data_IF_177456675966
#
_entry.id   IF_177456675966
#
_cell.length_a   1.000
_cell.length_b   1.000
_cell.length_c   1.000
_cell.angle_alpha   90.00
_cell.angle_beta   90.00
_cell.angle_gamma   90.00
#
_symmetry.space_group_name_H-M   'P 1'
#
loop_
_entity.id
_entity.type
_entity.pdbx_description
1 polymer ?
#
# COMPACT_ATOMS: atom_id res chain seq x y z
N UNK A 1 44.50 -2.07 14.22
CA UNK A 1 43.96 -2.70 14.52
C UNK A 1 42.93 -3.15 14.96
N UNK A 2 42.05 -3.91 15.15
CA UNK A 2 40.59 -4.27 15.95
C UNK A 2 39.36 -3.25 15.54
N UNK A 3 38.67 -4.53 15.63
CA UNK A 3 37.40 -3.93 14.82
C UNK A 3 36.02 -2.80 15.68
N UNK A 4 34.88 -2.34 15.01
CA UNK A 4 34.22 -1.66 15.27
C UNK A 4 32.88 -2.66 14.74
N UNK A 5 32.63 -3.59 15.47
CA UNK A 5 31.20 -4.08 15.04
C UNK A 5 30.13 -3.42 15.53
N UNK A 6 29.39 -2.89 14.31
CA UNK A 6 28.16 -1.93 14.52
C UNK A 6 26.71 -3.20 14.38
N UNK A 7 26.79 -3.57 15.82
CA UNK A 7 24.96 -3.95 15.79
C UNK A 7 23.80 -3.59 16.79
N UNK A 8 22.74 -3.00 15.68
CA UNK A 8 21.81 -2.16 16.63
C UNK A 8 21.01 -1.03 16.07
N UNK A 9 21.06 -1.69 14.70
CA UNK A 9 20.07 -1.14 13.51
C UNK A 9 19.04 -1.76 13.09
N UNK A 10 18.33 -2.67 13.63
CA UNK A 10 17.32 -3.65 13.33
C UNK A 10 16.19 -3.82 14.52
N UNK A 11 16.38 -3.12 15.56
CA UNK A 11 15.76 -3.52 16.51
C UNK A 11 14.39 -2.11 16.48
N UNK A 12 14.68 -0.89 16.24
CA UNK A 12 13.42 0.15 16.64
C UNK A 12 12.40 -0.35 15.32
N UNK A 13 12.89 -0.62 14.46
CA UNK A 13 11.80 -0.97 13.18
C UNK A 13 10.70 -2.47 13.40
N UNK A 14 11.02 -3.19 14.30
CA UNK A 14 10.43 -4.42 14.86
C UNK A 14 9.49 -4.25 16.33
N UNK A 15 9.96 -3.71 16.94
CA UNK A 15 9.88 -2.87 18.45
C UNK A 15 8.05 -2.49 18.36
N UNK A 16 8.26 -1.44 17.45
CA UNK A 16 7.43 -0.36 16.96
C UNK A 16 6.04 -1.22 15.94
N UNK A 17 7.04 -2.30 15.39
CA UNK A 17 5.79 -2.93 14.14
C UNK A 17 5.05 -4.30 14.64
N UNK A 18 4.96 -4.16 15.86
CA UNK A 18 4.29 -5.83 16.72
C UNK A 18 3.35 -5.30 17.38
N UNK A 19 3.73 -4.34 18.05
CA UNK A 19 2.63 -3.87 19.20
C UNK A 19 1.23 -3.21 18.38
N UNK A 20 1.55 -3.13 17.12
CA UNK A 20 0.27 -2.23 16.64
C UNK A 20 -0.86 -3.54 15.89
N UNK A 21 0.16 -4.82 15.55
CA UNK A 21 -0.59 -5.60 15.06
C UNK A 21 -1.40 -6.50 16.47
N UNK A 22 -1.25 -6.40 17.55
CA UNK A 22 -1.93 -7.09 18.53
C UNK A 22 -3.93 -7.38 18.53
N UNK A 23 -4.29 -5.75 18.03
CA UNK A 23 -6.08 -5.71 17.96
C UNK A 23 -6.07 -6.09 16.40
N UNK A 24 -5.20 -6.79 15.64
CA UNK A 24 -5.27 -7.89 14.64
C UNK A 24 -5.30 -9.12 15.08
N UNK A 25 -4.63 -9.35 15.81
CA UNK A 25 -4.44 -10.96 16.00
C UNK A 25 -5.84 -11.48 17.21
N UNK A 26 -6.86 -10.45 17.97
CA UNK A 26 -8.05 -10.28 18.49
C UNK A 26 -9.22 -10.19 17.36
N UNK A 27 -8.73 -9.63 16.20
CA UNK A 27 -9.80 -9.08 15.16
C UNK A 27 -11.20 -9.98 14.86
N UNK A 28 -12.33 -9.84 14.49
CA UNK A 28 -13.05 -10.76 14.62
C UNK A 28 -12.83 -11.08 13.22
N UNK A 29 -12.98 -12.55 12.48
CA UNK A 29 -12.84 -12.81 11.05
C UNK A 29 -13.40 -12.09 10.25
N UNK A 30 -13.96 -11.08 10.23
CA UNK A 30 -14.88 -10.34 9.62
C UNK A 30 -14.34 -9.31 9.00
N UNK A 31 -13.09 -9.17 9.69
CA UNK A 31 -12.36 -7.62 9.96
C UNK A 31 -11.46 -8.15 8.73
N UNK A 32 -10.73 -9.38 9.06
CA UNK A 32 -9.82 -10.18 8.16
C UNK A 32 -10.22 -10.44 6.76
N UNK A 33 -11.67 -10.67 6.50
CA UNK A 33 -12.14 -10.55 5.51
C UNK A 33 -12.45 -9.32 4.59
N UNK A 34 -12.56 -8.59 4.97
CA UNK A 34 -12.70 -7.57 5.02
C UNK A 34 -11.56 -6.55 3.78
N UNK A 35 -10.66 -6.69 4.84
CA UNK A 35 -9.15 -6.23 4.58
C UNK A 35 -8.64 -6.69 3.44
N UNK A 36 -8.52 -8.67 3.46
CA UNK A 36 -8.18 -9.15 2.08
C UNK A 36 -9.13 -8.79 0.81
N UNK A 37 -10.76 -8.65 0.96
CA UNK A 37 -11.12 -8.14 -0.06
C UNK A 37 -11.13 -6.42 -0.34
N UNK A 38 -10.41 -5.67 0.33
CA UNK A 38 -10.20 -4.11 -0.19
C UNK A 38 -8.64 -4.60 -0.74
N UNK A 39 -7.83 -5.05 0.17
CA UNK A 39 -6.34 -5.26 -0.55
C UNK A 39 -6.10 -6.35 -1.55
N UNK A 40 -6.71 -7.15 -2.02
CA UNK A 40 -6.80 -7.05 -3.43
C UNK A 40 -7.64 -6.85 -4.58
N UNK A 41 -8.52 -6.03 -4.50
CA UNK A 41 -9.70 -5.22 -5.16
C UNK A 41 -8.49 -3.97 -5.40
N UNK A 42 -7.90 -3.24 -4.36
CA UNK A 42 -6.79 -1.93 -4.72
C UNK A 42 -5.83 -2.92 -5.42
N UNK A 43 -4.88 -3.67 -5.55
CA UNK A 43 -3.88 -4.60 -5.72
C UNK A 43 -4.50 -5.30 -7.52
N UNK A 44 -5.67 -5.43 -7.81
CA UNK A 44 -6.23 -5.78 -9.19
C UNK A 44 -6.62 -4.29 -10.01
N UNK A 45 -7.15 -3.10 -9.28
CA UNK A 45 -7.10 -1.79 -9.90
C UNK A 45 -5.51 -1.17 -10.42
N UNK A 46 -4.29 -1.70 -9.12
CA UNK A 46 -2.85 -1.12 -9.48
C UNK A 46 -2.77 -2.19 -10.44
N UNK A 47 -2.75 -3.44 -11.12
CA UNK A 47 -2.32 -4.10 -11.84
C UNK A 47 -2.88 -3.29 -13.38
N UNK A 48 -4.47 -3.08 -13.18
CA UNK A 48 -5.09 -2.81 -14.59
C UNK A 48 -4.24 -1.61 -15.20
N UNK A 49 -3.97 -0.63 -14.18
CA UNK A 49 -3.25 0.82 -13.96
C UNK A 49 -2.35 0.55 -14.89
N UNK A 50 -1.18 -0.34 -14.60
CA UNK A 50 0.15 -0.75 -14.80
C UNK A 50 -0.04 -1.32 -16.51
N UNK A 51 -0.94 -2.45 -16.61
CA UNK A 51 -0.92 -2.98 -18.19
C UNK A 51 -1.63 -1.52 -19.04
N UNK A 52 -2.74 -0.74 -18.36
CA UNK A 52 -2.86 0.00 -19.46
C UNK A 52 -1.75 1.08 -19.76
N UNK A 53 -0.84 1.91 -18.82
CA UNK A 53 0.19 2.43 -19.27
C UNK A 53 1.23 1.39 -19.99
N UNK A 54 1.53 0.38 -19.95
CA UNK A 54 2.45 -0.49 -20.82
C UNK A 54 1.75 -0.72 -22.18
N UNK A 55 0.43 -0.42 -22.32
CA UNK A 55 -0.28 -0.23 -23.69
C UNK A 55 0.30 1.10 -24.05
N UNK A 56 -0.75 2.10 -23.66
CA UNK A 56 0.20 3.60 -23.95
C UNK A 56 1.42 4.04 -24.50
N UNK A 57 2.78 3.80 -23.85
CA UNK A 57 3.64 3.24 -24.03
C UNK A 57 4.27 2.61 -25.19
N UNK A 58 3.68 1.42 -25.36
CA UNK A 58 3.58 1.03 -26.98
C UNK A 58 3.09 2.04 -27.82
N UNK A 59 2.36 2.65 -27.74
CA UNK A 59 1.41 3.54 -28.61
C UNK A 59 2.48 5.20 -29.04
N UNK A 60 3.40 5.40 -28.03
CA UNK A 60 4.07 6.06 -28.22
C UNK A 60 5.05 6.23 -29.28
N UNK A 61 5.37 7.50 -30.25
CA UNK A 61 5.98 7.59 -31.35
C UNK A 61 7.29 8.52 -31.42
N UNK A 62 7.72 8.79 -29.65
CA UNK A 62 9.34 9.01 -29.99
C UNK A 62 9.42 9.17 -28.39
N UNK A 63 10.39 9.96 -28.04
CA UNK A 63 11.14 9.80 -26.43
C UNK A 63 10.47 10.54 -26.03
N UNK A 64 9.90 11.83 -26.15
CA UNK A 64 9.11 13.26 -25.72
C UNK A 64 7.53 12.87 -25.39
N UNK A 65 7.00 11.55 -26.12
CA UNK A 65 5.63 10.83 -25.94
C UNK A 65 5.97 10.28 -24.86
N UNK A 66 7.02 9.54 -25.27
CA UNK A 66 7.32 8.34 -23.63
C UNK A 66 7.20 8.80 -22.07
N UNK A 67 7.93 10.47 -22.79
CA UNK A 67 8.18 10.57 -21.01
C UNK A 67 7.03 11.38 -20.47
N UNK A 68 6.04 12.36 -21.21
CA UNK A 68 4.73 13.14 -21.36
C UNK A 68 4.18 11.77 -20.38
N UNK A 69 3.99 10.02 -21.33
CA UNK A 69 3.27 9.13 -20.16
C UNK A 69 3.80 8.80 -19.33
N UNK A 70 4.87 8.71 -18.90
CA UNK A 70 5.08 8.09 -17.44
C UNK A 70 5.08 9.05 -16.69
N UNK A 71 4.95 10.52 -17.11
CA UNK A 71 5.16 11.56 -16.32
C UNK A 71 3.03 11.80 -15.60
N UNK A 72 2.38 11.46 -16.59
CA UNK A 72 1.10 11.27 -16.75
C UNK A 72 0.63 9.98 -15.53
N UNK A 73 1.04 8.73 -16.15
CA UNK A 73 0.78 7.78 -15.23
C UNK A 73 1.55 7.62 -13.73
N UNK A 74 2.84 8.43 -13.37
CA UNK A 74 3.00 8.48 -11.84
C UNK A 74 2.35 9.87 -11.09
N UNK A 75 1.86 10.51 -12.05
CA UNK A 75 0.91 11.28 -11.54
C UNK A 75 -0.52 10.37 -10.72
N UNK A 76 -1.02 10.22 -11.55
CA UNK A 76 -2.29 9.22 -11.63
C UNK A 76 -1.90 8.19 -10.64
N UNK A 77 -1.07 7.80 -10.53
CA UNK A 77 -0.14 6.44 -9.69
C UNK A 77 -0.47 7.31 -8.17
N UNK A 78 0.15 8.28 -8.29
CA UNK A 78 0.49 8.64 -6.89
C UNK A 78 -1.15 9.07 -6.60
N UNK A 79 -1.87 9.72 -7.17
CA UNK A 79 -3.30 9.90 -6.34
C UNK A 79 -4.56 8.82 -6.25
N UNK A 80 -3.73 7.93 -6.61
CA UNK A 80 -4.58 6.82 -6.74
C UNK A 80 -4.32 5.98 -5.28
N UNK A 81 -2.80 5.85 -5.09
CA UNK A 81 -2.22 5.65 -4.04
C UNK A 81 -2.79 6.45 -2.29
N UNK A 82 -3.08 7.93 -2.44
CA UNK A 82 -3.21 8.49 -1.88
C UNK A 82 -4.99 7.69 -1.62
N UNK A 83 -5.50 8.31 -2.32
CA UNK A 83 -6.98 7.65 -2.06
C UNK A 83 -7.18 6.19 -1.82
N UNK A 84 -6.55 5.28 -2.61
CA UNK A 84 -6.36 3.79 -1.59
C UNK A 84 -6.23 3.61 0.02
N UNK A 85 -4.60 4.40 0.03
CA UNK A 85 -3.97 4.89 1.51
C UNK A 85 -5.79 4.98 2.24
N UNK A 86 -6.09 6.09 1.98
CA UNK A 86 -7.06 6.80 2.34
C UNK A 86 -8.50 5.91 2.45
N UNK A 87 -8.66 4.75 1.97
CA UNK A 87 -10.19 4.43 2.02
C UNK A 87 -9.40 3.46 3.02
N UNK A 88 -8.23 2.52 3.25
CA UNK A 88 -7.95 1.29 4.02
C UNK A 88 -7.93 2.00 5.28
N UNK A 89 -7.53 3.06 5.47
CA UNK A 89 -7.71 3.61 6.80
C UNK A 89 -8.72 4.28 7.07
N UNK A 90 -9.86 4.45 6.43
CA UNK A 90 -10.85 4.72 6.89
C UNK A 90 -12.02 3.56 7.17
N UNK A 91 -11.60 2.19 6.12
CA UNK A 91 -12.07 0.69 6.51
C UNK A 91 -11.45 0.53 7.56
N UNK A 92 -10.12 0.31 8.17
CA UNK A 92 -9.37 -0.30 9.73
C UNK A 92 -9.81 1.28 10.30
N UNK A 93 -10.28 1.80 10.02
CA UNK A 93 -10.62 3.00 11.37
C UNK A 93 -12.05 2.58 11.54
N UNK A 94 -13.02 2.42 10.93
CA UNK A 94 -14.22 1.95 10.77
C UNK A 94 -14.52 0.63 11.64
N UNK A 95 -13.69 -0.71 11.07
CA UNK A 95 -13.90 -1.64 11.75
C UNK A 95 -12.89 -1.78 13.57
N UNK A 96 -12.26 -1.15 13.74
CA UNK A 96 -11.94 -1.00 14.72
C UNK A 96 -12.93 -0.24 16.02
N UNK A 97 -13.46 0.61 15.92
CA UNK A 97 -14.32 1.78 16.27
C UNK A 97 -15.87 0.89 16.17
N UNK A 98 -16.19 -0.28 15.45
CA UNK A 98 -16.87 -1.25 15.75
C UNK A 98 -16.39 -2.85 16.86
N UNK A 99 -15.34 -2.58 17.10
CA UNK A 99 -15.25 -3.80 17.87
C UNK A 99 -14.72 -3.48 19.23
N UNK A 100 -14.70 -1.86 19.60
CA UNK A 100 -14.74 -1.13 20.91
C UNK A 100 -15.91 -1.33 21.11
N UNK A 101 -17.04 -1.52 20.79
CA UNK A 101 -18.52 -1.05 21.46
C UNK A 101 -19.19 -2.24 21.48
N UNK A 102 -18.65 -3.87 21.93
CA UNK A 102 -18.98 -4.64 22.82
C UNK A 102 -18.09 -4.88 24.09
#
# INVERSE_FOLDING_TARGET
>A
MAEKKIEGGTEIMTAVGLDWLKPFSEAPTALYTNLYHESFGALARALQAQADFARKLSECKGPAEALACQFDFLRSASTTCADEARRSFQSLQSALTSASGT
#
